data_IF_703754128727
#
_entry.id   IF_703754128727
#
_cell.length_a   1.000
_cell.length_b   1.000
_cell.length_c   1.000
_cell.angle_alpha   90.00
_cell.angle_beta   90.00
_cell.angle_gamma   90.00
#
_symmetry.space_group_name_H-M   'P 1'
#
loop_
_entity.id
_entity.type
_entity.pdbx_description
1 polymer ?
#
# COMPACT_ATOMS: atom_id res chain seq x y z
N UNK A 1 -15.05 -4.47 -82.55
CA UNK A 1 -15.26 -4.51 -81.04
C UNK A 1 -15.06 -4.95 -80.48
N UNK A 2 -13.09 -5.02 -79.68
CA UNK A 2 -12.86 -5.57 -78.43
C UNK A 2 -13.08 -4.71 -77.22
N UNK A 3 -13.94 -5.46 -76.58
CA UNK A 3 -14.49 -4.53 -75.51
C UNK A 3 -13.44 -4.79 -74.44
N UNK A 4 -12.59 -4.70 -73.76
CA UNK A 4 -11.47 -4.52 -72.33
C UNK A 4 -12.22 -4.78 -71.27
N UNK A 5 -12.34 -5.75 -70.08
CA UNK A 5 -12.96 -5.66 -68.71
C UNK A 5 -11.44 -5.39 -68.05
N UNK A 6 -11.27 -4.27 -67.43
CA UNK A 6 -10.55 -3.62 -66.28
C UNK A 6 -11.58 -4.30 -65.21
N UNK A 7 -10.84 -5.11 -64.27
CA UNK A 7 -11.26 -5.60 -62.96
C UNK A 7 -10.63 -4.90 -62.21
N UNK A 8 -11.14 -3.90 -61.70
CA UNK A 8 -10.44 -2.80 -60.38
C UNK A 8 -10.53 -3.85 -58.92
N UNK A 9 -9.82 -4.44 -58.63
CA UNK A 9 -9.09 -4.98 -57.08
C UNK A 9 -9.10 -3.79 -56.16
N UNK A 10 -10.30 -3.62 -55.16
CA UNK A 10 -9.95 -2.80 -54.46
C UNK A 10 -9.55 -3.91 -53.15
N UNK A 11 -8.39 -3.66 -52.45
CA UNK A 11 -7.49 -4.16 -51.76
C UNK A 11 -8.12 -3.62 -50.29
N UNK A 12 -9.08 -4.08 -49.28
CA UNK A 12 -9.70 -3.37 -48.67
C UNK A 12 -8.05 -3.93 -47.58
N UNK A 13 -8.29 -2.86 -46.60
CA UNK A 13 -7.38 -2.74 -45.14
C UNK A 13 -7.93 -3.46 -44.43
N UNK A 14 -7.82 -4.43 -43.97
CA UNK A 14 -8.43 -4.74 -42.65
C UNK A 14 -7.60 -4.39 -41.49
N UNK A 15 -7.85 -3.30 -40.76
CA UNK A 15 -7.09 -2.87 -39.63
C UNK A 15 -7.45 -3.34 -38.09
N UNK A 16 -7.30 -4.78 -38.39
CA UNK A 16 -7.18 -5.43 -36.62
C UNK A 16 -6.78 -4.63 -35.35
N UNK A 17 -7.51 -4.38 -34.55
CA UNK A 17 -7.33 -3.40 -33.42
C UNK A 17 -8.01 -4.54 -32.18
N UNK A 18 -6.44 -5.36 -31.88
CA UNK A 18 -6.28 -6.07 -30.39
C UNK A 18 -6.80 -5.29 -29.40
N UNK A 19 -7.57 -5.38 -28.84
CA UNK A 19 -7.78 -5.14 -27.46
C UNK A 19 -7.34 -5.83 -26.23
N UNK A 20 -6.00 -5.63 -25.93
CA UNK A 20 -5.65 -6.54 -25.46
C UNK A 20 -5.94 -5.45 -23.51
N UNK A 21 -6.57 -6.49 -22.95
CA UNK A 21 -7.48 -6.23 -21.99
C UNK A 21 -6.01 -6.23 -20.35
N UNK A 22 -6.00 -5.37 -19.87
CA UNK A 22 -4.83 -5.10 -19.05
C UNK A 22 -4.92 -6.50 -18.17
N UNK A 23 -4.01 -7.23 -17.55
CA UNK A 23 -4.63 -8.39 -16.25
C UNK A 23 -4.57 -7.65 -15.27
N UNK A 24 -3.68 -6.41 -14.83
CA UNK A 24 -3.35 -5.80 -13.75
C UNK A 24 -4.29 -4.44 -13.87
N UNK A 25 -5.20 -3.74 -13.30
CA UNK A 25 -5.66 -2.50 -13.11
C UNK A 25 -5.74 -2.42 -11.60
N UNK A 26 -5.77 -1.00 -11.98
CA UNK A 26 -5.69 0.07 -10.52
C UNK A 26 -6.97 1.14 -10.75
N UNK A 27 -7.32 1.56 -9.67
CA UNK A 27 -7.91 2.73 -9.64
C UNK A 27 -7.10 3.27 -8.07
N UNK A 28 -7.53 5.00 -8.52
CA UNK A 28 -6.49 6.13 -7.50
C UNK A 28 -7.67 7.18 -7.27
N UNK A 29 -7.51 7.90 -6.29
CA UNK A 29 -8.11 9.37 -6.17
C UNK A 29 -7.30 9.90 -5.63
N UNK A 30 -7.13 11.41 -5.43
CA UNK A 30 -6.56 12.59 -5.51
C UNK A 30 -6.53 12.71 -3.93
N UNK A 31 -7.77 12.86 -3.08
CA UNK A 31 -7.17 12.58 -1.48
C UNK A 31 -6.99 11.54 -1.24
N UNK A 32 -5.97 11.73 -0.79
CA UNK A 32 -4.54 11.03 -0.12
C UNK A 32 -3.63 10.27 -1.34
N UNK A 33 -3.69 10.59 -2.22
CA UNK A 33 -3.39 9.84 -3.77
C UNK A 33 -3.38 8.08 -3.40
N UNK A 34 -4.98 8.26 -2.99
CA UNK A 34 -5.19 6.88 -2.11
C UNK A 34 -5.13 5.45 -3.20
N UNK A 35 -4.93 4.65 -3.09
CA UNK A 35 -5.44 3.28 -3.90
C UNK A 35 -6.63 2.49 -3.37
N UNK A 36 -7.97 3.35 -4.73
CA UNK A 36 -9.28 2.16 -3.97
C UNK A 36 -9.54 1.13 -4.91
N UNK A 37 -8.75 0.59 -5.87
CA UNK A 37 -9.58 -0.71 -6.84
C UNK A 37 -7.59 -1.25 -6.76
N UNK A 38 -7.31 -2.45 -6.82
CA UNK A 38 -6.51 -3.32 -7.47
C UNK A 38 -7.21 -4.52 -7.79
N UNK A 39 -7.40 -4.84 -9.33
CA UNK A 39 -8.17 -5.67 -9.99
C UNK A 39 -6.95 -6.51 -10.74
N UNK A 40 -6.77 -7.87 -10.51
CA UNK A 40 -5.79 -8.54 -11.13
C UNK A 40 -6.68 -9.78 -11.87
N UNK A 41 -6.92 -10.17 -12.78
CA UNK A 41 -7.62 -10.84 -13.80
C UNK A 41 -9.41 -10.81 -13.79
N UNK A 42 -9.68 -9.53 -13.39
CA UNK A 42 -11.31 -9.29 -12.90
C UNK A 42 -11.15 -9.51 -11.60
N UNK A 43 -10.44 -10.35 -10.68
CA UNK A 43 -10.69 -10.13 -9.31
C UNK A 43 -10.26 -8.79 -8.31
N UNK A 44 -11.23 -8.39 -7.51
CA UNK A 44 -10.72 -7.29 -6.87
C UNK A 44 -9.87 -7.66 -5.55
N UNK A 45 -8.59 -7.08 -5.10
CA UNK A 45 -7.62 -7.49 -4.14
C UNK A 45 -7.66 -6.05 -3.02
N UNK A 46 -8.04 -5.70 -3.03
CA UNK A 46 -8.55 -4.16 -2.33
C UNK A 46 -9.77 -4.56 -1.50
N UNK A 47 -9.58 -4.36 -0.15
CA UNK A 47 -10.92 -4.00 0.60
C UNK A 47 -11.97 -3.15 0.08
N UNK A 48 -12.98 -2.88 0.76
CA UNK A 48 -14.13 -2.12 -0.10
C UNK A 48 -14.19 -0.39 0.33
N UNK A 49 -13.13 0.06 1.70
CA UNK A 49 -13.15 1.13 1.94
C UNK A 49 -14.53 1.80 2.59
N UNK A 50 -15.09 1.08 3.06
CA UNK A 50 -16.86 1.68 3.85
C UNK A 50 -17.06 0.13 4.97
N UNK A 51 -17.08 -1.03 4.78
CA UNK A 51 -17.49 -1.93 5.37
C UNK A 51 -15.96 -1.89 6.91
N UNK A 52 -16.55 -1.54 8.06
CA UNK A 52 -15.03 -2.02 9.07
C UNK A 52 -14.15 -0.76 9.29
N UNK A 53 -13.67 -0.29 7.92
CA UNK A 53 -12.73 0.62 8.01
C UNK A 53 -13.00 1.70 6.89
N UNK A 54 -13.09 3.25 6.37
CA UNK A 54 -13.49 3.83 5.53
C UNK A 54 -12.14 4.27 4.95
N UNK A 55 -10.90 3.74 4.61
CA UNK A 55 -10.10 3.45 4.14
C UNK A 55 -9.52 2.33 2.99
N UNK A 56 -8.58 2.59 2.25
CA UNK A 56 -8.48 1.39 1.57
C UNK A 56 -6.97 1.17 1.46
N UNK A 57 -5.88 2.35 1.33
CA UNK A 57 -4.42 2.17 1.02
C UNK A 57 -4.01 3.58 1.95
N UNK A 58 -4.14 3.89 2.93
CA UNK A 58 -3.57 5.27 3.05
C UNK A 58 -2.11 5.42 2.89
N UNK A 59 -1.66 6.53 2.94
CA UNK A 59 -0.55 6.84 3.00
C UNK A 59 -0.05 7.30 4.33
N UNK A 60 1.21 7.14 4.99
CA UNK A 60 1.47 7.13 6.25
C UNK A 60 2.34 8.30 6.42
N UNK A 61 2.45 9.59 6.54
CA UNK A 61 3.23 10.96 6.13
C UNK A 61 2.64 12.45 6.79
N UNK A 62 3.91 12.78 7.27
CA UNK A 62 4.62 12.91 8.10
C UNK A 62 5.41 11.71 9.04
N UNK A 63 4.10 11.17 9.90
CA UNK A 63 4.48 10.08 10.78
C UNK A 63 3.94 8.91 10.46
N UNK A 64 4.16 8.08 11.37
CA UNK A 64 3.71 6.84 11.38
C UNK A 64 3.12 6.38 13.02
N UNK A 65 1.40 6.21 12.78
CA UNK A 65 0.24 6.03 13.86
C UNK A 65 0.49 7.36 14.69
N UNK A 66 0.78 7.20 16.00
CA UNK A 66 0.40 7.77 16.96
C UNK A 66 1.41 8.91 17.57
N UNK A 67 1.29 10.01 17.77
CA UNK A 67 2.37 10.73 18.75
C UNK A 67 1.94 11.14 19.95
N UNK A 68 2.71 10.88 20.96
CA UNK A 68 2.88 10.49 22.49
C UNK A 68 1.81 12.13 22.57
N UNK A 69 0.06 11.64 22.97
CA UNK A 69 -0.79 13.27 23.56
C UNK A 69 -1.26 13.88 22.15
N UNK A 70 -0.88 12.74 20.94
CA UNK A 70 -1.17 13.63 19.52
C UNK A 70 0.27 14.84 19.17
N UNK A 71 1.27 14.95 20.05
CA UNK A 71 1.60 16.60 19.45
C UNK A 71 3.61 16.00 19.59
N UNK A 72 3.75 16.89 19.33
CA UNK A 72 5.33 16.61 19.23
C UNK A 72 6.04 18.02 18.88
N UNK A 73 7.57 18.03 19.38
CA UNK A 73 8.19 19.44 19.42
C UNK A 73 8.93 19.60 18.05
N UNK A 74 9.11 20.24 17.03
CA UNK A 74 9.99 20.66 16.43
C UNK A 74 10.59 22.17 16.59
N UNK A 75 11.95 21.96 16.80
CA UNK A 75 12.89 23.39 16.87
C UNK A 75 12.13 23.79 17.91
N UNK A 76 11.69 23.38 19.08
CA UNK A 76 11.63 24.09 20.79
C UNK A 76 9.86 24.09 20.32
N UNK A 77 8.90 24.42 19.39
CA UNK A 77 7.90 24.81 19.18
C UNK A 77 6.50 23.43 19.49
N UNK A 78 5.71 23.20 19.95
CA UNK A 78 4.43 22.33 20.12
C UNK A 78 3.98 21.85 18.43
N UNK A 79 3.91 20.85 17.86
CA UNK A 79 3.02 20.74 16.54
C UNK A 79 1.80 19.58 16.82
N UNK A 80 0.82 20.04 16.71
CA UNK A 80 0.12 18.69 16.51
C UNK A 80 -0.13 18.08 14.94
N UNK A 81 0.10 16.75 15.22
CA UNK A 81 0.35 15.65 14.20
C UNK A 81 -1.09 15.05 13.92
N UNK A 82 -2.09 14.62 13.35
CA UNK A 82 -2.73 13.54 13.30
C UNK A 82 -2.13 12.27 13.52
N UNK A 83 -3.04 11.15 13.65
CA UNK A 83 -2.62 9.98 13.46
C UNK A 83 -2.51 9.28 12.04
N UNK A 84 -0.88 8.44 12.05
CA UNK A 84 -0.71 8.47 10.56
C UNK A 84 -0.43 10.03 9.49
N UNK A 85 0.22 10.81 10.70
CA UNK A 85 0.43 12.05 9.83
C UNK A 85 -1.13 13.01 8.88
N UNK A 86 -0.68 14.23 8.02
CA UNK A 86 -1.80 14.32 7.42
C UNK A 86 -1.83 13.58 6.12
N UNK A 87 -0.92 13.54 5.67
CA UNK A 87 -1.18 13.38 3.73
C UNK A 87 -2.68 12.75 3.42
N UNK A 88 -2.41 11.94 4.11
CA UNK A 88 -4.17 10.32 3.61
C UNK A 88 -5.23 11.31 3.61
N UNK A 89 -5.37 12.48 4.30
CA UNK A 89 -6.54 13.40 4.24
C UNK A 89 -5.91 14.98 3.42
N UNK A 90 -5.23 14.79 2.65
CA UNK A 90 -4.86 16.02 2.02
C UNK A 90 -5.04 16.04 0.60
N UNK A 91 -5.85 16.84 -0.06
CA UNK A 91 -5.91 16.59 -1.88
C UNK A 91 -4.53 16.92 -2.52
N UNK A 92 -3.39 15.78 -3.56
CA UNK A 92 -2.85 15.45 -3.78
C UNK A 92 -2.71 16.23 -5.43
N UNK A 93 -2.41 17.11 -6.06
CA UNK A 93 -1.83 17.40 -7.60
C UNK A 93 -1.94 15.83 -8.42
N UNK A 94 -2.23 15.83 -9.22
CA UNK A 94 -2.19 14.76 -10.53
C UNK A 94 -1.31 15.39 -11.44
N UNK A 95 0.09 14.45 -11.85
CA UNK A 95 0.38 15.08 -12.68
C UNK A 95 1.39 13.93 -13.42
N UNK A 96 0.05 13.12 -13.69
CA UNK A 96 0.86 11.77 -14.61
C UNK A 96 -0.60 10.92 -14.30
N UNK A 97 -0.98 9.96 -15.08
CA UNK A 97 -1.56 8.79 -14.98
C UNK A 97 -1.03 7.66 -13.52
N UNK A 98 -1.62 7.58 -12.80
CA UNK A 98 -1.49 7.18 -11.32
C UNK A 98 -0.01 7.84 -10.72
N UNK A 99 0.23 9.34 -10.89
CA UNK A 99 1.22 9.88 -10.12
C UNK A 99 0.46 11.54 -9.13
N UNK A 100 0.93 11.78 -8.37
CA UNK A 100 0.36 12.54 -7.75
C UNK A 100 1.60 13.35 -6.92
N UNK A 101 1.71 14.60 -6.22
CA UNK A 101 2.15 15.31 -5.98
C UNK A 101 1.73 16.22 -4.61
N UNK A 102 2.19 16.26 -3.50
CA UNK A 102 1.49 16.97 -2.56
C UNK A 102 2.99 17.78 -2.04
N UNK A 103 2.47 19.19 -2.56
CA UNK A 103 4.05 19.97 -1.98
C UNK A 103 2.67 20.85 -0.48
N UNK A 104 4.28 21.10 0.40
CA UNK A 104 3.67 21.88 1.42
C UNK A 104 3.26 23.47 1.02
N UNK A 105 1.83 23.35 1.79
CA UNK A 105 1.57 24.94 2.09
C UNK A 105 1.46 25.36 3.25
N UNK A 106 0.30 26.49 3.68
CA UNK A 106 -0.21 27.01 4.72
C UNK A 106 -0.55 25.79 6.14
N UNK A 107 -1.44 25.22 5.37
CA UNK A 107 -1.82 24.15 6.37
C UNK A 107 -1.41 22.87 6.66
N UNK A 108 -0.02 22.41 5.75
CA UNK A 108 0.74 21.46 6.22
C UNK A 108 1.93 21.87 7.22
N UNK A 109 2.07 23.18 6.55
CA UNK A 109 3.09 23.83 7.62
C UNK A 109 2.70 24.67 9.07
N UNK A 110 1.71 24.54 9.33
CA UNK A 110 0.67 24.91 10.39
C UNK A 110 0.84 23.34 11.49
N UNK A 111 1.18 22.27 10.82
CA UNK A 111 1.03 21.09 11.27
C UNK A 111 3.01 20.57 11.79
N UNK A 112 3.31 20.97 10.42
CA UNK A 112 5.11 19.96 10.43
C UNK A 112 5.55 21.34 9.22
N UNK A 113 7.02 21.82 9.92
CA UNK A 113 7.28 22.91 9.55
C UNK A 113 8.20 23.21 8.83
N UNK A 114 8.08 21.95 8.11
CA UNK A 114 8.88 21.71 6.84
C UNK A 114 8.74 21.61 5.34
N UNK A 115 9.32 22.77 4.57
CA UNK A 115 8.69 22.63 3.05
C UNK A 115 9.79 21.43 2.32
N UNK A 116 8.60 20.66 1.69
CA UNK A 116 8.13 19.68 1.22
C UNK A 116 7.90 19.58 -0.01
N UNK A 117 8.04 18.19 -1.05
CA UNK A 117 7.20 17.67 -1.95
C UNK A 117 7.16 16.21 -1.93
N UNK A 118 5.92 15.97 -1.62
CA UNK A 118 5.47 14.54 -1.69
C UNK A 118 5.44 13.89 -2.54
N UNK A 119 5.90 12.92 -3.85
CA UNK A 119 5.39 12.35 -4.93
C UNK A 119 4.97 11.01 -4.21
N UNK A 120 3.88 10.47 -5.26
CA UNK A 120 2.99 9.23 -4.77
C UNK A 120 2.88 8.51 -6.42
N UNK A 121 4.02 7.50 -6.70
CA UNK A 121 3.35 6.58 -7.75
C UNK A 121 3.19 5.37 -8.33
N UNK A 122 2.33 5.27 -8.55
CA UNK A 122 2.00 3.79 -9.14
C UNK A 122 1.85 3.33 -10.32
N UNK A 123 3.17 2.33 -10.47
CA UNK A 123 3.50 1.74 -11.11
C UNK A 123 3.17 0.00 -11.66
N UNK A 124 2.76 -0.42 -12.59
CA UNK A 124 2.28 -1.41 -13.01
C UNK A 124 2.90 -2.55 -14.11
N UNK A 125 3.87 -3.72 -13.51
CA UNK A 125 4.75 -4.20 -14.96
C UNK A 125 4.39 -5.73 -14.20
N UNK A 126 3.59 -6.10 -15.53
CA UNK A 126 2.89 -7.42 -15.37
C UNK A 126 1.56 -7.40 -14.24
N UNK A 127 2.00 -8.48 -13.56
CA UNK A 127 1.27 -8.82 -12.33
C UNK A 127 1.76 -7.89 -11.19
N UNK A 128 2.44 -7.49 -11.51
CA UNK A 128 3.01 -6.52 -10.16
C UNK A 128 2.68 -4.70 -10.34
N UNK A 129 2.33 -4.40 -9.02
CA UNK A 129 2.29 -3.07 -8.32
C UNK A 129 3.56 -2.73 -7.61
N UNK A 130 4.18 -1.60 -8.16
CA UNK A 130 4.86 -0.78 -7.07
C UNK A 130 4.46 -0.07 -6.76
N UNK A 131 4.15 0.71 -5.45
CA UNK A 131 4.32 1.64 -4.90
C UNK A 131 5.46 2.69 -4.49
N UNK A 132 5.44 3.51 -4.96
CA UNK A 132 6.43 5.02 -4.81
C UNK A 132 6.42 6.25 -4.31
N UNK A 133 7.09 6.10 -3.12
CA UNK A 133 7.67 7.49 -2.53
C UNK A 133 8.39 7.73 -2.78
N UNK A 134 8.69 9.34 -3.48
CA UNK A 134 9.75 9.98 -3.20
C UNK A 134 9.20 11.60 -2.21
N UNK A 135 10.11 11.81 -1.50
CA UNK A 135 10.25 12.96 -0.50
C UNK A 135 11.60 13.29 -0.86
N UNK A 136 10.72 15.05 -1.33
CA UNK A 136 12.09 16.27 -1.51
C UNK A 136 12.24 17.21 -0.17
N UNK A 137 12.96 17.36 0.17
CA UNK A 137 13.31 18.68 1.11
C UNK A 137 13.39 19.78 0.05
N UNK A 138 12.36 20.44 0.20
CA UNK A 138 12.64 21.99 -0.78
C UNK A 138 13.41 22.86 -0.12
N UNK A 139 13.55 23.08 1.07
CA UNK A 139 14.34 24.25 1.87
C UNK A 139 15.87 23.87 1.75
N UNK A 140 16.27 25.13 1.82
CA UNK A 140 17.73 25.36 1.12
C UNK A 140 18.29 25.14 1.79
N UNK A 141 18.48 25.34 3.71
CA UNK A 141 18.94 25.41 4.70
C UNK A 141 18.83 24.59 5.66
N UNK A 142 18.10 23.43 5.85
CA UNK A 142 16.80 22.79 7.09
C UNK A 142 17.21 21.67 6.52
N UNK A 143 17.59 20.51 7.56
CA UNK A 143 17.30 19.87 7.36
C UNK A 143 15.73 18.59 8.00
N UNK A 144 15.21 18.35 7.10
CA UNK A 144 13.93 17.94 7.49
C UNK A 144 14.24 16.26 7.93
N UNK A 145 13.24 16.39 8.95
CA UNK A 145 12.84 14.78 9.97
C UNK A 145 11.72 14.94 9.58
N UNK A 146 11.48 13.38 9.00
CA UNK A 146 9.81 12.65 9.06
C UNK A 146 10.30 11.11 8.60
N UNK A 147 8.50 10.64 9.06
CA UNK A 147 8.45 9.12 9.11
C UNK A 147 7.50 9.05 7.48
N UNK A 148 7.56 7.51 7.08
CA UNK A 148 6.92 7.20 6.16
C UNK A 148 6.48 5.84 6.19
N UNK A 149 5.17 5.51 5.50
CA UNK A 149 4.52 4.04 5.54
C UNK A 149 3.28 4.35 4.29
N UNK A 150 3.09 2.79 4.49
CA UNK A 150 1.92 2.68 3.58
C UNK A 150 0.89 1.55 4.79
N UNK A 151 -0.53 1.37 4.21
CA UNK A 151 -1.21 0.86 5.07
C UNK A 151 -2.15 0.06 4.13
N UNK A 152 -1.61 -0.62 3.42
CA UNK A 152 -2.90 -1.02 1.99
C UNK A 152 -3.62 -2.16 2.91
N UNK A 153 -4.91 -2.68 2.94
CA UNK A 153 -5.65 -3.52 3.09
C UNK A 153 -6.44 -4.19 2.11
N UNK A 154 -5.38 -5.86 2.43
CA UNK A 154 -6.33 -6.78 1.44
C UNK A 154 -6.96 -7.92 1.47
N UNK A 155 -8.10 -8.15 0.57
CA UNK A 155 -9.26 -8.72 1.45
C UNK A 155 -8.70 -10.22 1.22
N UNK A 156 -8.83 -10.70 2.26
CA UNK A 156 -8.66 -12.06 2.93
C UNK A 156 -9.79 -12.00 4.20
N UNK A 157 -10.33 -13.31 3.58
CA UNK A 157 -11.33 -14.25 4.87
C UNK A 157 -10.75 -14.72 6.11
N UNK A 158 -9.57 -14.00 6.52
CA UNK A 158 -8.73 -14.46 7.65
C UNK A 158 -9.35 -15.51 9.16
N UNK A 159 -10.75 -15.72 9.36
CA UNK A 159 -11.33 -16.30 9.92
C UNK A 159 -11.30 -17.53 9.81
N UNK A 160 -11.26 -18.32 8.25
CA UNK A 160 -11.19 -19.04 7.22
C UNK A 160 -9.90 -19.98 7.85
N UNK A 161 -10.04 -21.29 8.70
CA UNK A 161 -8.66 -22.14 9.03
C UNK A 161 -7.45 -21.93 8.22
N UNK A 162 -7.56 -21.68 7.16
CA UNK A 162 -6.49 -21.66 5.73
C UNK A 162 -6.17 -20.46 5.75
N UNK A 163 -6.45 -19.32 6.52
CA UNK A 163 -5.35 -17.98 5.97
C UNK A 163 -4.38 -17.78 7.04
N UNK A 164 -3.34 -17.37 6.25
CA UNK A 164 -2.12 -16.99 7.00
C UNK A 164 -1.29 -15.87 6.29
N UNK A 165 -0.57 -14.97 7.08
CA UNK A 165 1.10 -15.05 6.19
C UNK A 165 1.66 -15.93 6.45
N UNK A 166 2.55 -15.82 5.19
CA UNK A 166 4.27 -17.00 5.29
C UNK A 166 5.53 -15.60 5.07
N UNK A 167 6.57 -15.30 5.87
CA UNK A 167 7.18 -15.85 5.43
C UNK A 167 8.58 -15.91 4.51
N UNK A 168 8.83 -15.12 4.09
CA UNK A 168 9.76 -15.91 2.23
C UNK A 168 10.88 -16.25 3.61
N UNK A 169 11.83 -15.84 4.47
CA UNK A 169 12.64 -16.46 5.12
C UNK A 169 12.33 -17.31 6.43
N UNK A 170 13.38 -18.24 6.68
CA UNK A 170 13.00 -18.70 8.44
C UNK A 170 13.30 -17.44 9.38
N UNK A 171 12.22 -16.84 10.41
CA UNK A 171 12.75 -15.63 11.23
C UNK A 171 13.33 -16.32 12.70
N UNK A 172 14.41 -16.25 12.30
CA UNK A 172 15.09 -16.78 13.99
C UNK A 172 15.23 -15.83 14.63
N UNK A 173 15.02 -14.13 14.50
CA UNK A 173 15.53 -13.37 15.98
C UNK A 173 14.14 -12.23 15.36
N UNK A 174 13.31 -12.41 14.61
CA UNK A 174 12.12 -11.62 14.86
C UNK A 174 11.46 -11.59 15.84
N UNK A 175 11.09 -10.03 15.91
CA UNK A 175 10.57 -9.33 17.59
C UNK A 175 9.15 -8.61 17.26
N UNK A 176 8.38 -8.87 17.97
CA UNK A 176 7.17 -7.75 17.80
C UNK A 176 7.30 -6.61 19.16
N UNK A 177 6.90 -5.61 18.69
CA UNK A 177 6.43 -4.70 19.57
C UNK A 177 5.10 -4.11 20.28
N UNK A 178 4.83 -4.67 21.13
CA UNK A 178 3.81 -4.75 21.52
C UNK A 178 2.66 -3.26 21.42
N UNK A 179 1.39 -2.88 21.16
CA UNK A 179 0.90 -2.22 21.25
C UNK A 179 0.52 -2.09 22.85
N UNK A 180 0.19 -0.67 22.93
CA UNK A 180 -0.10 -0.06 24.61
C UNK A 180 -1.56 -0.44 24.44
N UNK A 181 -2.23 -0.95 25.10
CA UNK A 181 -3.71 -0.65 25.05
C UNK A 181 -4.51 -0.52 26.38
N UNK A 182 -3.60 -0.33 27.30
CA UNK A 182 -4.38 0.44 28.57
C UNK A 182 -4.58 1.93 28.69
N UNK A 183 -6.34 2.19 28.44
CA UNK A 183 -6.34 3.56 28.67
C UNK A 183 -6.14 4.56 29.22
N UNK A 184 -5.82 5.68 28.30
CA UNK A 184 -4.93 6.90 29.14
C UNK A 184 -3.73 7.82 27.96
N UNK A 185 -2.97 8.33 28.21
CA UNK A 185 -1.95 9.48 27.00
C UNK A 185 -1.29 8.27 26.40
N UNK A 186 -0.90 7.25 26.65
CA UNK A 186 0.00 6.55 26.37
C UNK A 186 -0.62 4.94 25.36
N UNK A 187 -2.15 5.12 25.20
CA UNK A 187 -3.16 4.27 24.51
C UNK A 187 -2.64 4.31 22.78
N UNK A 188 -2.16 3.07 21.85
CA UNK A 188 -1.96 3.41 21.04
C UNK A 188 -0.71 3.24 20.70
N UNK A 189 0.53 3.89 21.54
CA UNK A 189 1.85 4.20 21.59
C UNK A 189 2.40 2.47 22.01
N UNK A 190 3.69 2.35 21.44
CA UNK A 190 4.73 1.35 21.12
C UNK A 190 5.02 1.38 22.62
N UNK A 191 4.76 -0.07 22.84
CA UNK A 191 5.94 -0.70 24.58
C UNK A 191 6.97 -0.03 24.20
N UNK A 192 8.22 0.01 25.24
CA UNK A 192 9.60 0.00 25.06
C UNK A 192 10.26 -1.31 25.46
N UNK A 193 9.38 -2.24 25.57
CA UNK A 193 9.85 -3.56 25.28
C UNK A 193 9.33 -4.28 23.91
N UNK A 194 10.20 -5.41 24.05
CA UNK A 194 9.65 -6.12 22.58
C UNK A 194 9.84 -7.54 22.95
N UNK A 195 8.71 -8.25 22.75
CA UNK A 195 8.52 -9.50 23.19
C UNK A 195 8.97 -10.77 21.42
N UNK A 196 9.13 -12.01 21.81
CA UNK A 196 9.71 -12.89 20.86
C UNK A 196 8.65 -12.85 19.62
N UNK A 197 9.23 -12.61 18.89
CA UNK A 197 8.31 -12.61 17.61
C UNK A 197 7.67 -13.76 16.75
N UNK A 198 9.16 -15.00 17.89
CA UNK A 198 9.07 -16.55 17.11
C UNK A 198 7.88 -16.93 17.59
N UNK A 199 7.24 -17.08 18.49
CA UNK A 199 6.07 -17.14 19.49
C UNK A 199 4.66 -16.53 18.87
N UNK A 200 4.30 -15.64 17.56
CA UNK A 200 3.80 -15.62 16.78
C UNK A 200 3.43 -16.46 15.06
N UNK A 201 5.14 -17.00 15.31
CA UNK A 201 5.41 -18.10 14.41
C UNK A 201 5.36 -19.62 14.47
N UNK A 202 4.34 -20.36 13.52
CA UNK A 202 4.81 -21.39 13.50
C UNK A 202 5.95 -21.72 12.35
N UNK A 203 6.73 -22.83 13.05
CA UNK A 203 7.74 -23.25 12.28
C UNK A 203 8.80 -21.95 11.46
N UNK A 204 8.67 -21.14 12.50
CA UNK A 204 9.40 -19.63 12.14
C UNK A 204 9.44 -18.98 10.80
N UNK A 205 8.05 -19.36 10.60
CA UNK A 205 7.87 -18.91 8.92
C UNK A 205 6.20 -18.38 9.06
N UNK A 206 5.05 -19.22 9.40
CA UNK A 206 3.95 -18.80 9.30
C UNK A 206 2.73 -18.27 10.53
N UNK A 207 2.48 -16.94 10.44
CA UNK A 207 1.44 -16.45 11.03
C UNK A 207 0.15 -16.82 10.97
N UNK A 208 -0.28 -17.77 11.56
CA UNK A 208 -2.03 -18.21 11.66
C UNK A 208 -2.87 -16.80 12.18
N UNK A 209 -3.23 -15.99 11.20
CA UNK A 209 -4.32 -15.13 11.26
C UNK A 209 -5.55 -15.44 11.85
N UNK A 210 -6.32 -15.03 13.08
CA UNK A 210 -6.81 -15.68 14.08
C UNK A 210 -7.86 -14.72 14.34
N UNK A 211 -9.25 -15.36 14.70
CA UNK A 211 -10.74 -13.80 15.06
C UNK A 211 -10.17 -12.79 15.96
N UNK A 212 -9.35 -13.48 17.42
CA UNK A 212 -8.89 -12.50 17.89
C UNK A 212 -7.30 -12.04 18.08
N UNK A 213 -6.25 -12.20 16.42
CA UNK A 213 -5.35 -11.57 15.99
C UNK A 213 -5.13 -10.68 16.75
N UNK A 214 -6.14 -8.80 16.21
CA UNK A 214 -6.22 -8.02 16.60
C UNK A 214 -6.53 -7.19 17.85
N UNK A 215 -7.32 -8.27 18.76
CA UNK A 215 -7.60 -7.72 20.35
C UNK A 215 -6.83 -6.42 20.76
N UNK A 216 -5.60 -6.76 20.32
CA UNK A 216 -4.58 -5.52 21.21
C UNK A 216 -3.97 -5.05 20.12
N UNK A 217 -4.62 -4.68 19.02
CA UNK A 217 -4.65 -3.67 17.51
C UNK A 217 -3.13 -4.16 17.01
N UNK A 218 -2.44 -4.07 15.55
CA UNK A 218 -1.96 -4.27 14.99
C UNK A 218 -0.37 -5.40 15.68
N UNK A 219 -0.08 -6.44 15.01
CA UNK A 219 1.19 -7.14 15.41
C UNK A 219 2.42 -6.29 14.23
N UNK A 220 3.44 -5.71 15.35
CA UNK A 220 3.84 -4.97 14.79
C UNK A 220 5.60 -5.92 14.62
N UNK A 221 5.99 -6.36 13.91
CA UNK A 221 7.21 -6.78 13.72
C UNK A 221 8.57 -6.15 13.00
N UNK A 222 9.16 -6.09 13.99
CA UNK A 222 10.76 -5.58 13.62
C UNK A 222 11.84 -6.62 13.73
N UNK A 223 13.46 -6.47 13.20
CA UNK A 223 14.50 -6.89 13.28
C UNK A 223 13.93 -8.65 12.27
N UNK A 224 13.03 -8.15 11.18
CA UNK A 224 12.55 -9.44 10.31
C UNK A 224 14.26 -9.31 9.21
N UNK A 225 14.30 -10.96 9.03
CA UNK A 225 14.99 -11.49 7.98
C UNK A 225 14.71 -11.41 6.61
N UNK A 226 13.26 -11.70 6.61
CA UNK A 226 12.75 -11.51 4.95
C UNK A 226 12.58 -10.03 4.77
N UNK A 227 12.62 -10.34 3.48
CA UNK A 227 11.81 -9.09 2.64
C UNK A 227 10.56 -8.92 2.16
N UNK A 228 9.84 -10.33 2.39
CA UNK A 228 8.51 -10.37 1.40
C UNK A 228 8.05 -11.09 2.33
N UNK A 229 6.82 -10.96 2.43
CA UNK A 229 5.05 -11.98 2.77
C UNK A 229 4.72 -12.40 1.90
N UNK A 230 3.81 -13.55 2.02
CA UNK A 230 2.89 -14.05 0.74
C UNK A 230 1.86 -13.79 1.89
N UNK A 231 0.40 -13.65 1.69
CA UNK A 231 -0.79 -13.69 1.73
C UNK A 231 -1.21 -14.99 1.37
N UNK A 232 -2.07 -15.64 2.63
CA UNK A 232 -2.38 -17.02 1.74
C UNK A 232 -4.00 -17.00 2.43
N UNK A 233 -4.54 -16.92 1.48
CA UNK A 233 -6.35 -17.20 1.33
C UNK A 233 -7.16 -18.36 0.81
N UNK A 234 -7.69 -19.07 1.79
CA UNK A 234 -8.28 -20.47 1.72
C UNK A 234 -7.14 -21.40 1.09
N UNK A 235 -5.76 -21.29 2.06
CA UNK A 235 -4.75 -22.25 1.46
C UNK A 235 -4.07 -22.07 -0.11
N UNK A 236 -4.44 -21.03 -0.66
CA UNK A 236 -3.34 -20.59 -1.86
C UNK A 236 -2.89 -18.89 -1.56
N UNK A 237 -1.22 -18.89 -2.12
CA UNK A 237 -1.11 -18.12 -2.10
C UNK A 237 -1.83 -17.01 -3.33
N UNK A 238 -2.40 -15.85 -2.71
CA UNK A 238 -3.10 -15.10 -3.17
C UNK A 238 -2.08 -13.64 -3.84
N UNK A 239 -0.77 -13.20 -2.85
CA UNK A 239 0.18 -12.66 -3.48
C UNK A 239 1.02 -12.36 -2.25
N UNK A 240 2.19 -11.71 -3.25
CA UNK A 240 2.86 -11.59 -2.58
C UNK A 240 3.66 -10.00 -2.64
N UNK A 241 4.00 -9.77 -1.18
CA UNK A 241 3.99 -8.30 -0.52
C UNK A 241 5.53 -8.15 0.11
N UNK A 242 6.55 -7.03 -1.05
CA UNK A 242 7.85 -7.05 -0.58
C UNK A 242 7.79 -5.62 -0.13
N UNK A 243 9.15 -5.70 1.18
CA UNK A 243 8.84 -4.44 2.02
C UNK A 243 10.48 -4.09 2.42
N UNK A 244 11.33 -4.69 1.28
CA UNK A 244 12.88 -4.56 1.33
C UNK A 244 13.45 -3.32 2.16
N UNK A 245 12.80 -2.31 1.94
CA UNK A 245 12.98 -0.87 2.32
C UNK A 245 12.38 -0.30 3.86
N UNK A 246 11.61 -1.44 3.92
CA UNK A 246 11.25 -0.79 5.21
C UNK A 246 11.96 -1.27 6.50
N UNK A 247 11.85 -0.83 7.68
CA UNK A 247 12.56 -1.22 9.08
C UNK A 247 11.49 -2.25 9.60
N UNK A 248 10.04 -1.80 9.15
CA UNK A 248 9.18 -2.43 10.18
C UNK A 248 7.46 -3.39 9.65
N UNK A 249 6.69 -4.16 9.91
CA UNK A 249 5.55 -4.87 8.91
C UNK A 249 4.41 -4.67 10.39
N UNK A 250 4.09 -3.76 10.04
CA UNK A 250 2.45 -3.86 10.56
C UNK A 250 1.41 -4.89 10.31
N UNK A 251 0.83 -5.52 10.87
CA UNK A 251 0.05 -6.78 9.96
C UNK A 251 -1.45 -6.00 11.08
N UNK A 252 -2.80 -5.91 10.27
CA UNK A 252 -3.68 -5.01 11.31
C UNK A 252 -4.91 -5.82 10.38
N UNK A 253 -5.81 -5.88 11.38
CA UNK A 253 -7.50 -5.67 10.57
C UNK A 253 -8.31 -4.58 11.62
N UNK A 254 -9.82 -4.90 11.01
CA UNK A 254 -10.78 -4.02 12.35
C UNK A 254 -11.11 -4.91 12.65
N UNK A 255 -11.23 -5.00 14.40
CA UNK A 255 -12.28 -6.18 14.75
C UNK A 255 -13.47 -6.15 14.08
N UNK A 256 -13.79 -7.53 14.61
CA UNK A 256 -15.58 -7.80 14.19
C UNK A 256 -15.79 -8.58 13.06
N UNK A 257 -14.46 -9.20 12.90
CA UNK A 257 -14.29 -10.43 11.36
C UNK A 257 -14.14 -9.31 10.63
N UNK A 258 -14.14 -8.32 10.12
CA UNK A 258 -13.15 -7.84 8.98
C UNK A 258 -12.81 -8.21 7.88
N UNK A 259 -13.40 -8.72 6.81
CA UNK A 259 -12.77 -9.56 5.25
C UNK A 259 -11.24 -8.99 5.05
N UNK A 260 -10.43 -8.72 5.11
CA UNK A 260 -9.29 -7.97 5.00
C UNK A 260 -8.20 -8.08 6.02
N UNK A 261 -6.63 -7.87 5.41
CA UNK A 261 -5.63 -7.98 6.25
C UNK A 261 -5.12 -6.49 6.14
N UNK A 262 -4.59 -6.08 6.58
CA UNK A 262 -3.58 -4.99 6.28
C UNK A 262 -2.37 -5.38 6.48
N UNK A 263 -0.98 -4.99 5.28
CA UNK A 263 0.24 -5.58 5.22
C UNK A 263 1.11 -4.11 5.45
N UNK A 264 1.16 -3.57 6.73
CA UNK A 264 1.84 -2.03 6.23
C UNK A 264 3.53 -2.14 6.48
N UNK A 265 3.93 -1.49 5.76
CA UNK A 265 5.11 -1.63 5.09
C UNK A 265 5.75 0.17 6.23
N UNK A 266 6.45 0.29 7.26
CA UNK A 266 6.59 1.38 8.20
C UNK A 266 8.28 1.27 8.12
N UNK A 267 8.68 2.83 7.72
CA UNK A 267 9.74 3.10 8.07
C UNK A 267 10.15 3.76 9.47
N UNK A 268 9.03 4.52 9.91
CA UNK A 268 9.07 4.71 11.38
C UNK A 268 8.10 3.75 12.35
N UNK A 269 7.45 3.91 13.61
CA UNK A 269 6.61 3.26 14.61
C UNK A 269 6.08 4.96 14.67
N UNK A 270 4.98 4.57 15.49
CA UNK A 270 4.12 5.46 16.97
C UNK A 270 5.38 5.11 17.65
N UNK A 271 5.12 6.41 18.18
CA UNK A 271 5.69 7.21 19.71
C UNK A 271 6.15 6.10 20.62
N UNK A 272 6.85 5.92 21.49
CA UNK A 272 6.94 4.57 22.47
C UNK A 272 6.04 5.55 23.96
N UNK A 273 6.24 4.36 24.68
CA UNK A 273 5.24 4.92 26.15
C UNK A 273 6.32 6.33 26.83
N UNK A 274 7.66 6.13 26.13
CA UNK A 274 8.43 6.73 27.34
C UNK A 274 9.09 7.65 26.29
N UNK A 275 8.41 8.14 25.06
CA UNK A 275 8.81 9.11 24.05
C UNK A 275 9.08 10.43 24.83
N UNK A 276 10.32 11.11 24.33
CA UNK A 276 10.50 12.61 24.64
C UNK A 276 9.69 13.82 24.06
N UNK A 277 8.56 13.27 23.61
CA UNK A 277 7.82 14.45 22.55
C UNK A 277 9.21 15.39 21.48
N UNK A 278 10.13 15.26 21.34
CA UNK A 278 10.79 15.82 20.89
C UNK A 278 10.84 15.29 19.23
N UNK A 279 10.29 15.66 18.14
CA UNK A 279 10.10 15.08 16.84
C UNK A 279 11.93 14.24 16.57
N UNK A 280 12.78 14.92 16.76
CA UNK A 280 14.09 14.43 16.19
C UNK A 280 14.51 13.44 17.19
N UNK A 281 14.01 12.57 17.84
CA UNK A 281 14.54 12.27 18.75
C UNK A 281 13.48 10.82 18.68
N UNK A 282 12.24 10.92 17.51
CA UNK A 282 11.69 9.48 17.35
C UNK A 282 12.83 8.88 16.48
N UNK A 283 12.44 7.39 17.12
CA UNK A 283 12.77 5.63 16.23
C UNK A 283 12.78 6.09 14.88
N UNK A 284 14.07 5.82 14.59
CA UNK A 284 14.19 5.47 13.19
C UNK A 284 13.90 6.96 12.04
N UNK A 285 13.72 8.03 12.92
CA UNK A 285 12.95 8.98 11.59
C UNK A 285 14.46 9.46 10.87
N UNK A 286 13.97 9.48 9.60
CA UNK A 286 14.50 10.02 8.24
C UNK A 286 14.90 11.24 8.32
N UNK A 287 16.01 11.73 8.42
CA UNK A 287 16.94 12.76 8.42
C UNK A 287 17.34 12.58 6.50
N UNK A 288 16.51 13.96 5.87
CA UNK A 288 16.28 14.65 4.92
C UNK A 288 17.27 16.15 4.65
N UNK A 289 18.34 16.11 4.22
CA UNK A 289 19.46 17.08 4.34
C UNK A 289 18.49 18.19 3.04
N UNK A 290 18.96 19.83 3.20
CA UNK A 290 18.47 20.63 2.29
C UNK A 290 18.18 20.08 0.46
N UNK A 291 17.98 20.36 -0.32
CA UNK A 291 17.13 20.07 -1.62
C UNK A 291 17.87 18.93 -1.66
N UNK A 292 17.67 17.44 -1.47
CA UNK A 292 17.71 16.32 -1.30
C UNK A 292 16.73 15.89 -1.51
N UNK A 293 16.95 14.32 -1.98
CA UNK A 293 15.44 13.22 -2.40
C UNK A 293 15.69 12.37 -1.70
N UNK A 294 14.82 11.55 -1.14
CA UNK A 294 14.62 10.27 -0.88
C UNK A 294 13.74 9.16 -1.30
N UNK A 295 13.92 8.58 -2.27
CA UNK A 295 12.75 7.12 -2.72
C UNK A 295 12.78 5.82 -1.90
N UNK A 296 11.23 5.81 -1.37
CA UNK A 296 11.14 4.27 -1.11
C UNK A 296 9.98 3.95 -1.20
N UNK A 297 9.86 2.46 -1.47
CA UNK A 297 9.09 1.51 -2.09
C UNK A 297 8.50 0.14 -1.62
N UNK A 298 7.27 0.06 -1.72
CA UNK A 298 6.93 -1.21 -1.85
C UNK A 298 6.34 -2.06 -2.98
N UNK A 299 6.15 -3.07 -3.06
CA UNK A 299 5.73 -3.56 -4.37
C UNK A 299 4.91 -5.29 -3.57
N UNK A 300 3.81 -5.48 -5.08
CA UNK A 300 2.86 -6.54 -5.01
C UNK A 300 2.70 -7.42 -5.62
N UNK A 301 3.07 -8.43 -5.75
CA UNK A 301 2.66 -9.43 -6.88
C UNK A 301 1.84 -10.16 -6.35
N UNK A 302 1.05 -10.30 -7.78
CA UNK A 302 -0.29 -11.02 -7.54
C UNK A 302 -0.62 -12.62 -8.48
N UNK A 303 -1.52 -13.27 -7.86
CA UNK A 303 -1.13 -14.64 -8.03
C UNK A 303 -2.75 -14.90 -8.55
N UNK A 304 -2.62 -15.55 -9.91
CA UNK A 304 -3.65 -16.45 -10.53
C UNK A 304 -4.68 -17.39 -9.26
N UNK A 305 -5.47 -17.33 -9.07
CA UNK A 305 -6.08 -18.10 -8.25
C UNK A 305 -7.05 -18.89 -9.50
N UNK A 306 -6.65 -20.41 -9.98
CA UNK A 306 -7.02 -21.10 -10.95
C UNK A 306 -8.37 -21.89 -9.60
N UNK A 307 -9.60 -21.57 -10.00
CA UNK A 307 -10.75 -22.11 -9.58
C UNK A 307 -10.41 -24.12 -10.07
N UNK A 308 -10.01 -24.67 -8.95
CA UNK A 308 -10.17 -26.33 -9.08
C UNK A 308 -11.63 -26.12 -9.90
N UNK A 309 -11.71 -26.76 -11.16
CA UNK A 309 -12.79 -27.03 -12.01
C UNK A 309 -13.37 -26.61 -12.97
N UNK A 310 -12.91 -26.28 -14.19
CA UNK A 310 -13.55 -25.85 -15.09
C UNK A 310 -13.24 -26.13 -16.23
N UNK A 311 -14.48 -25.64 -16.87
CA UNK A 311 -15.08 -25.79 -17.97
C UNK A 311 -13.89 -23.97 -18.65
N UNK A 312 -13.45 -24.57 -19.72
CA UNK A 312 -12.28 -23.70 -20.38
C UNK A 312 -13.46 -22.74 -20.81
N UNK A 313 -14.02 -21.39 -20.44
CA UNK A 313 -14.44 -20.41 -20.69
C UNK A 313 -13.56 -19.64 -21.94
N UNK A 314 -13.89 -19.64 -23.08
CA UNK A 314 -13.49 -18.98 -24.49
C UNK A 314 -14.04 -17.32 -23.74
N UNK A 315 -12.70 -16.90 -23.05
CA UNK A 315 -13.10 -15.40 -23.13
C UNK A 315 -13.73 -14.75 -24.68
N UNK A 316 -14.81 -14.53 -25.00
CA UNK A 316 -15.31 -13.63 -25.89
C UNK A 316 -14.39 -12.85 -26.71
N UNK A 317 -13.42 -13.02 -28.09
CA UNK A 317 -12.93 -12.37 -28.66
C UNK A 317 -13.98 -11.33 -29.34
N UNK A 318 -14.14 -9.81 -28.68
CA UNK A 318 -15.32 -8.95 -29.27
C UNK A 318 -14.46 -8.39 -30.71
N UNK A 319 -14.90 -9.03 -32.18
CA UNK A 319 -14.42 -9.17 -33.16
C UNK A 319 -14.88 -7.41 -33.77
N UNK A 320 -14.12 -6.75 -33.43
CA UNK A 320 -14.89 -5.33 -34.45
C UNK A 320 -14.20 -5.39 -35.16
N UNK A 321 -15.15 -4.89 -36.48
CA UNK A 321 -15.10 -5.35 -38.21
C UNK A 321 -15.62 -3.62 -38.17
N UNK A 322 -14.64 -3.21 -38.47
CA UNK A 322 -14.49 -1.32 -39.24
C UNK A 322 -15.11 -1.80 -40.89
N UNK A 323 -16.18 -2.27 -41.75
CA UNK A 323 -16.23 -2.17 -42.96
C UNK A 323 -16.80 -0.29 -43.56
N UNK A 324 -16.01 -0.03 -43.81
CA UNK A 324 -16.56 1.60 -44.02
C UNK A 324 -17.14 2.25 -43.47
N UNK A 325 -18.23 3.03 -43.20
CA UNK A 325 -18.78 3.73 -42.38
C UNK A 325 -20.06 2.84 -41.78
N UNK A 326 -19.83 1.57 -42.14
CA UNK A 326 -21.21 1.13 -41.66
C UNK A 326 -20.36 0.03 -40.18
N UNK A 327 -21.13 0.39 -39.40
CA UNK A 327 -20.76 -0.76 -37.28
C UNK A 327 -21.62 -1.59 -37.92
N UNK A 328 -21.09 -3.14 -38.08
CA UNK A 328 -22.29 -4.18 -37.87
C UNK A 328 -21.28 -5.21 -36.41
N UNK A 329 -22.25 -4.78 -35.16
CA UNK A 329 -22.43 -5.74 -33.80
C UNK A 329 -22.62 -7.32 -34.15
N UNK A 330 -21.91 -8.04 -33.82
CA UNK A 330 -22.18 -9.22 -33.75
C UNK A 330 -21.89 -10.01 -32.33
#
# INVERSE_FOLDING_TARGET
MKFSFQVFLFFAYIKFVILVEEDLVITTKALGAELTSIKYKGREYLHDGKSFWDKQSPILFPTVGRLRNGKTKINGKDYEIPMHGFANNMTFQEIGKNSYVLKSNEETLSQFPFQFELYVSYLIEKNTLTVNYTVKNTNDTETMLFGIGGHPGFKCDYYKEKSFIEFEEDEDNIKVIPVNMTNGPSYGLMSNETIDGGEFLKNKKILEIKKNSFENDAIVFKDIQSKSVFLNDDGKNILKFTFDQFNYLGIWSAQGNAPYVCLEPWYTTPDYVNSTNEFKDKKDIIKLEPNKTKEISFSVEFFEIKNGGGIFQIKSLSLLLLIGNLIILF
#
